data_IF_646403504280
#
_entry.id   IF_646403504280
#
_cell.length_a   1.000
_cell.length_b   1.000
_cell.length_c   1.000
_cell.angle_alpha   90.00
_cell.angle_beta   90.00
_cell.angle_gamma   90.00
#
_symmetry.space_group_name_H-M   'P 1'
#
loop_
_entity.id
_entity.type
_entity.pdbx_description
1 polymer ?
#
# COMPACT_ATOMS: atom_id res chain seq x y z
N UNK A 1 -21.16 2.30 25.86
CA UNK A 1 -20.11 1.13 26.36
C UNK A 1 -18.81 1.78 26.74
N UNK A 2 -18.27 2.92 25.25
CA UNK A 2 -16.63 3.12 25.41
C UNK A 2 -16.64 4.16 26.69
N UNK A 3 -17.72 4.80 27.56
CA UNK A 3 -17.15 5.13 28.31
C UNK A 3 -17.62 4.42 29.79
N UNK A 4 -18.38 3.30 29.74
CA UNK A 4 -18.15 2.06 30.57
C UNK A 4 -16.76 2.08 30.88
N UNK A 5 -16.44 1.67 29.67
CA UNK A 5 -14.65 0.97 29.09
C UNK A 5 -13.78 1.80 29.64
N UNK A 6 -13.71 3.17 30.49
CA UNK A 6 -12.69 3.84 31.18
C UNK A 6 -12.51 3.22 32.42
N UNK A 7 -13.64 2.35 33.17
CA UNK A 7 -13.85 1.98 34.43
C UNK A 7 -12.50 0.89 34.43
N UNK A 8 -11.44 0.48 35.43
CA UNK A 8 -10.36 -0.45 35.50
C UNK A 8 -10.81 -1.92 35.95
N UNK A 9 -11.82 -1.78 36.55
CA UNK A 9 -12.66 -2.96 36.83
C UNK A 9 -13.73 -3.38 36.43
N UNK A 10 -14.03 -4.63 35.88
CA UNK A 10 -15.22 -5.75 35.53
C UNK A 10 -16.61 -5.28 35.89
N UNK A 11 -16.39 -5.04 37.45
CA UNK A 11 -17.60 -4.68 38.37
C UNK A 11 -17.85 -3.18 38.48
N UNK A 12 -17.10 -2.34 38.06
CA UNK A 12 -17.44 -0.95 38.17
C UNK A 12 -17.94 -0.39 36.77
N UNK A 13 -17.15 -1.70 35.49
CA UNK A 13 -17.27 -1.13 34.15
C UNK A 13 -19.07 -1.90 33.99
N UNK A 14 -19.89 -2.52 34.70
CA UNK A 14 -20.87 -3.27 34.85
C UNK A 14 -21.94 -2.05 35.34
N UNK A 15 -21.22 -2.20 36.17
CA UNK A 15 -22.17 -0.35 37.33
C UNK A 15 -22.10 0.82 36.14
N UNK A 16 -20.94 1.41 35.72
CA UNK A 16 -20.98 2.42 34.88
C UNK A 16 -22.26 2.15 33.60
N UNK A 17 -22.09 0.69 33.21
CA UNK A 17 -23.02 0.29 31.86
C UNK A 17 -24.58 0.41 32.36
N UNK A 18 -24.90 0.21 32.91
CA UNK A 18 -26.40 0.30 34.06
C UNK A 18 -26.66 1.86 34.18
N UNK A 19 -25.92 2.56 35.19
CA UNK A 19 -26.35 4.07 35.23
C UNK A 19 -26.49 4.84 33.11
N UNK A 20 -25.62 4.44 32.59
CA UNK A 20 -25.53 5.27 31.09
C UNK A 20 -26.82 4.35 30.57
N UNK A 21 -27.16 3.15 30.35
CA UNK A 21 -28.50 2.37 30.09
C UNK A 21 -29.73 3.25 30.16
N UNK A 22 -30.06 3.61 31.72
CA UNK A 22 -31.00 4.15 32.39
C UNK A 22 -31.16 5.66 32.01
N UNK A 23 -29.89 6.06 32.01
CA UNK A 23 -30.07 7.52 31.30
C UNK A 23 -29.07 8.40 32.68
N UNK A 24 -28.97 7.64 33.55
CA UNK A 24 -28.64 8.00 34.99
C UNK A 24 -29.78 7.79 36.24
N UNK A 25 -30.74 7.59 35.72
CA UNK A 25 -31.99 7.08 37.10
C UNK A 25 -31.35 5.93 37.49
N UNK A 26 -30.40 4.89 37.88
CA UNK A 26 -30.14 4.04 38.36
C UNK A 26 -28.93 4.42 39.10
N UNK A 27 -28.79 4.95 40.30
CA UNK A 27 -27.64 5.01 41.21
C UNK A 27 -26.46 3.71 41.48
N UNK A 28 -25.58 3.97 41.84
CA UNK A 28 -25.00 2.59 42.39
C UNK A 28 -25.21 2.01 43.55
N UNK A 29 -26.12 2.82 43.95
CA UNK A 29 -26.71 2.28 45.21
C UNK A 29 -27.77 1.31 45.07
N UNK A 30 -28.89 1.95 44.09
CA UNK A 30 -29.88 0.95 43.80
C UNK A 30 -29.09 -0.15 42.82
N UNK A 31 -28.37 -0.02 42.09
CA UNK A 31 -27.91 -1.07 41.51
C UNK A 31 -27.47 -2.34 42.35
N UNK A 32 -26.99 -1.86 43.46
CA UNK A 32 -26.51 -2.78 44.20
C UNK A 32 -27.53 -3.99 44.89
N UNK A 33 -28.68 -3.41 44.47
CA UNK A 33 -29.28 -4.32 45.25
C UNK A 33 -29.96 -5.34 44.57
N UNK A 34 -29.79 -5.02 43.11
CA UNK A 34 -30.74 -5.94 41.93
C UNK A 34 -29.87 -7.15 42.04
N UNK A 35 -30.51 -8.29 40.86
CA UNK A 35 -30.35 -9.39 40.68
C UNK A 35 -29.64 -9.43 39.60
N UNK A 36 -28.44 -9.22 39.72
CA UNK A 36 -26.73 -8.95 38.57
C UNK A 36 -26.80 -9.56 37.54
N UNK A 37 -26.98 -11.10 37.95
CA UNK A 37 -27.20 -12.56 37.22
C UNK A 37 -27.95 -12.47 36.03
N UNK A 38 -29.41 -12.44 36.76
CA UNK A 38 -30.67 -11.50 35.59
C UNK A 38 -30.56 -10.46 34.55
N UNK A 39 -29.82 -9.76 35.54
CA UNK A 39 -29.68 -8.42 34.20
C UNK A 39 -28.85 -8.61 33.67
N UNK A 40 -27.89 -9.23 33.60
CA UNK A 40 -26.24 -9.26 32.45
C UNK A 40 -27.27 -10.69 31.98
N UNK A 41 -27.75 -11.58 31.80
CA UNK A 41 -28.71 -11.87 30.90
C UNK A 41 -29.34 -11.38 29.83
N UNK A 42 -30.66 -10.29 30.85
CA UNK A 42 -31.05 -9.61 29.70
C UNK A 42 -30.13 -8.55 28.84
N UNK A 43 -28.69 -7.93 29.41
CA UNK A 43 -28.25 -7.12 29.12
C UNK A 43 -27.50 -7.85 27.87
N UNK A 44 -27.13 -9.21 27.45
CA UNK A 44 -26.70 -10.44 26.72
C UNK A 44 -27.42 -10.34 25.65
N UNK A 45 -28.49 -10.83 26.31
CA UNK A 45 -29.61 -10.77 25.13
C UNK A 45 -30.17 -9.95 23.90
N UNK A 46 -30.09 -8.39 24.89
CA UNK A 46 -30.77 -7.28 24.35
C UNK A 46 -29.44 -6.40 23.34
N UNK A 47 -28.42 -7.02 23.99
CA UNK A 47 -27.33 -6.34 23.12
C UNK A 47 -26.60 -7.88 21.82
N UNK A 48 -27.34 -8.69 21.86
CA UNK A 48 -26.85 -10.12 21.32
C UNK A 48 -25.25 -10.49 20.89
N UNK A 49 -25.14 -10.61 22.20
CA UNK A 49 -23.69 -11.03 23.05
C UNK A 49 -23.70 -12.24 23.20
N UNK A 50 -24.53 -13.44 22.97
CA UNK A 50 -24.92 -14.96 23.16
C UNK A 50 -23.39 -15.83 22.77
N UNK A 51 -23.07 -15.67 21.72
CA UNK A 51 -22.06 -16.15 20.92
C UNK A 51 -20.54 -15.66 21.45
N UNK A 52 -20.88 -14.73 22.22
CA UNK A 52 -19.96 -14.06 23.01
C UNK A 52 -19.54 -14.29 24.04
N UNK A 53 -20.47 -15.08 24.84
CA UNK A 53 -20.26 -14.67 26.63
C UNK A 53 -20.26 -15.91 27.02
N UNK A 54 -18.84 -16.32 27.61
CA UNK A 54 -17.98 -17.61 28.11
C UNK A 54 -18.16 -17.27 29.68
N UNK A 55 -18.94 -17.32 30.34
CA UNK A 55 -18.90 -16.94 31.68
C UNK A 55 -18.13 -18.11 32.26
N UNK A 56 -18.24 -19.43 32.15
CA UNK A 56 -17.46 -20.28 32.48
C UNK A 56 -16.06 -20.55 32.18
N UNK A 57 -15.58 -19.46 30.98
CA UNK A 57 -14.32 -19.24 30.68
C UNK A 57 -13.44 -17.78 31.30
N UNK A 58 -14.40 -17.41 32.05
CA UNK A 58 -13.64 -15.98 32.88
C UNK A 58 -14.11 -15.90 34.14
N UNK A 59 -13.05 -15.14 35.15
CA UNK A 59 -12.67 -15.04 36.49
C UNK A 59 -14.29 -14.35 37.01
N UNK A 60 -15.07 -14.31 36.41
CA UNK A 60 -17.00 -13.78 37.28
C UNK A 60 -17.44 -13.27 35.50
N UNK A 61 -18.48 -13.20 36.16
CA UNK A 61 -19.67 -13.11 35.43
C UNK A 61 -19.74 -11.48 34.41
N UNK A 62 -19.18 -10.66 35.54
CA UNK A 62 -18.65 -9.10 34.70
C UNK A 62 -18.18 -9.49 33.93
N UNK A 63 -17.13 -9.77 34.32
CA UNK A 63 -15.54 -10.28 33.41
C UNK A 63 -15.77 -10.83 31.92
N UNK A 64 -16.79 -11.97 31.99
CA UNK A 64 -17.53 -12.69 31.39
C UNK A 64 -18.13 -11.48 30.01
N UNK A 65 -19.35 -10.28 30.52
CA UNK A 65 -19.81 -9.69 30.10
C UNK A 65 -18.68 -8.35 29.45
N UNK A 66 -18.11 -7.98 30.23
CA UNK A 66 -16.94 -6.89 29.64
C UNK A 66 -16.17 -7.34 27.99
N UNK A 67 -16.01 -9.18 28.78
CA UNK A 67 -15.07 -9.72 27.65
C UNK A 67 -15.81 -10.01 26.13
N UNK A 68 -17.11 -10.22 26.31
CA UNK A 68 -18.21 -10.77 25.31
C UNK A 68 -18.57 -9.20 24.38
N UNK A 69 -18.76 -8.10 25.34
CA UNK A 69 -18.81 -6.53 24.44
C UNK A 69 -17.47 -5.96 23.45
N UNK A 70 -16.20 -6.71 24.67
CA UNK A 70 -14.83 -6.59 23.51
C UNK A 70 -15.03 -7.72 22.25
N UNK A 71 -15.38 -8.76 22.87
CA UNK A 71 -15.08 -9.94 21.35
C UNK A 71 -16.03 -9.27 20.32
N UNK A 72 -17.57 -9.30 20.85
CA UNK A 72 -18.48 -8.58 19.67
C UNK A 72 -17.97 -7.16 18.85
N UNK A 73 -17.06 -6.15 19.93
CA UNK A 73 -16.69 -4.61 18.78
C UNK A 73 -15.80 -5.00 18.04
N UNK A 74 -15.10 -6.36 18.72
CA UNK A 74 -13.52 -7.18 17.69
C UNK A 74 -14.29 -7.58 16.22
N UNK A 75 -14.99 -8.05 16.71
CA UNK A 75 -15.40 -9.13 15.26
C UNK A 75 -16.19 -8.03 14.03
N UNK A 76 -17.22 -7.01 14.71
CA UNK A 76 -18.11 -6.49 13.92
C UNK A 76 -16.79 -5.44 13.00
N UNK A 77 -15.76 -4.55 13.69
CA UNK A 77 -14.72 -3.80 13.37
C UNK A 77 -13.86 -4.58 11.99
N UNK A 78 -13.82 -6.16 12.91
CA UNK A 78 -13.15 -7.35 11.76
C UNK A 78 -13.86 -7.62 10.47
N UNK A 79 -15.10 -7.52 10.51
CA UNK A 79 -16.21 -8.09 9.39
C UNK A 79 -16.23 -6.93 8.60
N UNK A 80 -16.59 -5.27 8.95
CA UNK A 80 -16.26 -4.25 8.42
C UNK A 80 -14.98 -3.98 7.68
N UNK A 81 -13.54 -4.14 8.26
CA UNK A 81 -12.24 -4.63 7.77
C UNK A 81 -12.61 -5.31 6.53
N UNK A 82 -12.99 -6.42 6.90
CA UNK A 82 -12.47 -6.78 5.70
C UNK A 82 -13.32 -6.64 4.42
N UNK A 83 -14.52 -6.55 4.64
CA UNK A 83 -15.78 -6.00 3.41
C UNK A 83 -14.94 -4.81 3.00
N UNK A 84 -14.70 -3.61 3.81
CA UNK A 84 -13.81 -2.52 3.08
C UNK A 84 -12.42 -2.87 2.17
N UNK A 85 -11.57 -3.94 2.78
CA UNK A 85 -10.23 -4.33 2.02
C UNK A 85 -11.25 -4.72 0.65
N UNK A 86 -11.87 -5.95 0.74
CA UNK A 86 -12.22 -6.67 -0.27
C UNK A 86 -12.85 -5.48 -1.66
N UNK A 87 -14.03 -4.44 -1.11
CA UNK A 87 -14.54 -3.40 -1.71
C UNK A 87 -13.20 -2.73 -2.33
N UNK A 88 -12.22 -2.28 -2.02
CA UNK A 88 -10.73 -1.59 -2.19
C UNK A 88 -9.75 -2.32 -2.72
N UNK A 89 -9.67 -3.63 -2.90
CA UNK A 89 -9.02 -4.92 -4.09
C UNK A 89 -9.92 -4.67 -4.92
N UNK A 90 -11.57 -4.84 -5.22
CA UNK A 90 -11.86 -5.48 -6.70
C UNK A 90 -11.81 -3.55 -7.19
N UNK A 91 -11.92 -2.65 -6.79
CA UNK A 91 -11.82 -1.31 -7.41
C UNK A 91 -10.37 -1.20 -8.12
N UNK A 92 -9.34 -1.56 -6.93
CA UNK A 92 -8.17 -1.63 -7.33
C UNK A 92 -7.58 -2.22 -8.45
N UNK A 93 -8.29 -3.38 -8.37
CA UNK A 93 -7.53 -4.88 -9.27
C UNK A 93 -8.28 -4.71 -10.25
N UNK A 94 -9.45 -4.16 -10.78
CA UNK A 94 -9.96 -4.03 -12.04
C UNK A 94 -9.97 -2.13 -12.72
N UNK A 95 -9.08 -1.33 -11.79
CA UNK A 95 -8.52 -0.10 -12.61
C UNK A 95 -7.09 -0.78 -13.46
N UNK A 96 -6.12 -1.48 -12.06
CA UNK A 96 -4.94 -2.08 -12.72
C UNK A 96 -5.42 -2.80 -13.94
N UNK A 97 -5.57 -3.77 -14.22
CA UNK A 97 -6.30 -4.78 -15.03
C UNK A 97 -6.22 -4.38 -16.20
N UNK A 98 -7.44 -2.90 -16.28
CA UNK A 98 -7.65 -2.32 -17.45
C UNK A 98 -6.37 -1.25 -17.78
N UNK A 99 -5.81 -1.29 -17.27
CA UNK A 99 -4.48 -0.13 -17.69
C UNK A 99 -3.31 -1.24 -18.21
N UNK A 100 -3.15 -2.19 -17.67
CA UNK A 100 -2.56 -3.41 -18.01
C UNK A 100 -2.74 -3.64 -19.23
N UNK A 101 -3.82 -4.35 -20.29
CA UNK A 101 -4.50 -4.62 -21.02
C UNK A 101 -4.31 -3.12 -22.31
N UNK A 102 -4.35 -1.85 -21.42
CA UNK A 102 -4.31 -0.98 -22.43
C UNK A 102 -2.87 -0.86 -23.08
N UNK A 103 -2.11 -1.41 -21.64
CA UNK A 103 -0.74 -1.15 -22.22
C UNK A 103 0.03 -1.99 -22.99
N UNK A 104 -0.50 -3.55 -22.67
CA UNK A 104 -0.18 -4.73 -23.59
C UNK A 104 -0.71 -4.57 -25.14
N UNK A 105 -1.90 -3.93 -25.20
CA UNK A 105 -2.51 -3.54 -27.16
C UNK A 105 -1.32 -3.03 -27.40
N UNK A 106 -0.49 -2.00 -26.77
CA UNK A 106 0.36 -0.99 -27.55
C UNK A 106 1.64 -1.86 -27.93
N UNK A 107 2.33 -3.01 -26.60
CA UNK A 107 3.18 -3.63 -27.26
C UNK A 107 2.97 -4.47 -28.39
N UNK A 108 3.71 -4.22 -29.48
CA UNK A 108 4.31 -5.44 -30.53
C UNK A 108 4.65 -6.43 -30.30
N UNK A 109 5.13 -6.82 -29.59
CA UNK A 109 6.32 -7.87 -29.33
C UNK A 109 6.35 -8.17 -27.53
N UNK A 110 5.26 -9.69 -27.33
CA UNK A 110 5.29 -9.58 -25.74
C UNK A 110 6.36 -10.33 -25.65
N UNK A 111 7.14 -10.89 -26.35
CA UNK A 111 8.02 -12.37 -25.66
C UNK A 111 9.84 -11.33 -25.90
N UNK A 112 9.26 -10.06 -26.44
CA UNK A 112 10.67 -8.88 -25.93
C UNK A 112 10.31 -8.50 -24.68
N UNK A 113 8.86 -7.62 -24.62
CA UNK A 113 8.67 -7.70 -23.45
C UNK A 113 8.80 -8.32 -21.94
N UNK A 114 9.08 -9.85 -22.23
CA UNK A 114 8.85 -10.78 -20.95
C UNK A 114 10.73 -11.10 -20.96
N UNK A 115 11.34 -10.68 -22.16
CA UNK A 115 12.80 -11.02 -22.26
C UNK A 115 13.60 -9.94 -21.44
N UNK A 116 13.05 -8.32 -21.64
CA UNK A 116 13.56 -7.28 -20.68
C UNK A 116 13.37 -7.35 -19.11
N UNK A 117 11.76 -7.61 -18.87
CA UNK A 117 11.98 -8.34 -18.03
C UNK A 117 12.65 -8.91 -16.96
N UNK A 118 12.77 -10.12 -17.46
CA UNK A 118 13.88 -11.02 -17.29
C UNK A 118 15.17 -10.62 -16.91
N UNK A 119 15.74 -9.35 -17.87
CA UNK A 119 16.58 -8.61 -17.63
C UNK A 119 16.66 -7.06 -16.85
N UNK A 120 15.38 -7.31 -16.07
CA UNK A 120 15.02 -6.18 -15.40
C UNK A 120 15.34 -4.49 -15.69
N UNK A 121 14.28 -4.62 -17.16
CA UNK A 121 14.41 -3.65 -17.60
C UNK A 121 13.01 -3.36 -18.14
N UNK A 122 11.90 -2.64 -17.14
CA UNK A 122 10.88 -2.20 -17.34
C UNK A 122 10.61 -0.97 -18.40
N UNK A 123 9.96 -1.28 -19.16
CA UNK A 123 10.15 -0.34 -20.36
C UNK A 123 8.77 0.00 -20.62
N UNK A 124 8.69 1.57 -20.91
CA UNK A 124 7.15 2.20 -21.46
C UNK A 124 7.18 1.75 -23.05
N UNK A 125 5.89 0.88 -23.54
CA UNK A 125 5.26 0.93 -24.26
C UNK A 125 5.93 1.27 -26.08
N UNK A 126 6.82 2.67 -26.11
CA UNK A 126 7.39 3.32 -27.34
C UNK A 126 8.38 2.78 -27.02
N UNK A 127 9.15 2.42 -26.28
CA UNK A 127 10.87 2.13 -26.11
C UNK A 127 10.85 0.71 -26.57
N UNK A 128 9.95 0.38 -26.27
CA UNK A 128 10.18 -1.39 -26.75
C UNK A 128 9.89 -1.58 -28.13
N UNK A 129 8.73 -0.96 -28.31
CA UNK A 129 8.73 -0.63 -29.99
C UNK A 129 9.53 -0.49 -30.95
N UNK A 130 10.47 0.51 -30.24
CA UNK A 130 11.58 1.07 -30.94
C UNK A 130 12.77 0.21 -31.28
N UNK A 131 13.07 -0.53 -30.27
CA UNK A 131 13.88 -1.66 -30.71
C UNK A 131 14.10 -2.28 -31.72
N UNK A 132 14.93 -2.54 -32.55
CA UNK A 132 15.16 -3.04 -33.65
C UNK A 132 16.49 -3.98 -33.52
N UNK A 133 17.45 -3.71 -32.56
CA UNK A 133 18.45 -4.57 -32.77
C UNK A 133 18.69 -5.90 -31.91
N UNK A 134 20.13 -6.42 -31.72
CA UNK A 134 20.61 -7.33 -31.01
C UNK A 134 21.13 -6.95 -29.47
N UNK A 135 21.60 -5.73 -29.41
CA UNK A 135 22.28 -5.21 -27.99
C UNK A 135 21.38 -4.07 -27.35
N UNK A 136 20.46 -4.37 -26.94
CA UNK A 136 19.60 -3.69 -26.01
C UNK A 136 20.33 -2.58 -25.44
N UNK A 137 21.40 -2.93 -24.26
CA UNK A 137 22.34 -2.13 -23.74
C UNK A 137 23.20 -1.13 -24.05
N UNK A 138 23.77 -1.50 -24.82
CA UNK A 138 24.60 -0.35 -25.93
C UNK A 138 23.32 0.41 -26.84
N UNK A 139 22.25 0.40 -27.38
CA UNK A 139 21.37 1.27 -27.93
C UNK A 139 20.57 1.89 -26.33
N UNK A 140 20.18 1.51 -25.97
CA UNK A 140 19.51 2.05 -24.53
C UNK A 140 20.19 3.17 -24.10
N UNK A 141 21.55 3.19 -24.20
CA UNK A 141 22.19 4.07 -23.55
C UNK A 141 22.24 4.82 -24.31
N UNK A 142 22.40 5.00 -25.46
CA UNK A 142 22.74 5.93 -26.96
C UNK A 142 21.12 6.58 -27.12
N UNK A 143 20.65 6.16 -27.10
CA UNK A 143 18.90 6.92 -26.99
C UNK A 143 18.26 7.63 -26.26
N UNK A 144 18.82 7.45 -24.91
CA UNK A 144 18.79 7.98 -23.67
C UNK A 144 19.91 9.16 -23.10
N UNK A 145 19.73 9.93 -24.11
CA UNK A 145 20.42 11.25 -23.80
C UNK A 145 19.54 12.45 -23.04
N UNK A 146 20.68 13.18 -22.55
CA UNK A 146 19.44 14.04 -21.73
C UNK A 146 18.35 14.75 -21.79
N UNK A 147 18.77 15.17 -23.28
CA UNK A 147 17.27 16.06 -23.62
C UNK A 147 16.03 14.72 -24.06
N UNK A 148 16.78 13.39 -24.40
CA UNK A 148 15.59 12.54 -24.26
C UNK A 148 15.16 12.47 -23.03
N UNK A 149 15.96 12.49 -21.80
CA UNK A 149 15.18 12.34 -20.75
C UNK A 149 14.63 14.16 -20.03
N UNK A 150 15.23 14.72 -20.38
CA UNK A 150 13.83 15.79 -20.07
C UNK A 150 12.65 15.83 -20.71
N UNK A 151 12.44 15.55 -22.51
CA UNK A 151 10.94 15.51 -23.15
C UNK A 151 10.43 14.32 -22.16
N UNK A 152 10.87 13.22 -21.54
CA UNK A 152 10.36 12.24 -21.06
C UNK A 152 9.78 13.12 -19.69
N UNK A 153 10.49 13.21 -18.84
CA UNK A 153 10.03 13.92 -17.20
C UNK A 153 9.00 15.06 -17.69
N UNK A 154 9.10 16.32 -18.99
CA UNK A 154 7.89 17.23 -19.51
C UNK A 154 6.94 16.31 -19.36
N UNK A 155 6.85 14.99 -20.18
CA UNK A 155 5.43 14.04 -20.12
C UNK A 155 5.01 14.16 -19.05
N UNK A 156 5.74 13.16 -18.09
CA UNK A 156 5.30 12.94 -16.41
C UNK A 156 4.61 14.26 -16.31
N UNK A 157 5.16 15.02 -15.95
CA UNK A 157 4.72 16.29 -15.67
C UNK A 157 3.38 16.67 -15.76
N UNK A 158 2.41 16.24 -16.83
CA UNK A 158 0.98 16.64 -17.13
C UNK A 158 0.53 15.78 -16.25
N UNK A 159 0.83 14.90 -15.25
CA UNK A 159 0.30 13.68 -14.20
C UNK A 159 0.07 14.52 -13.19
N UNK A 160 -0.90 14.51 -12.27
CA UNK A 160 -0.78 15.27 -11.43
C UNK A 160 -0.27 14.03 -9.94
N UNK A 161 -0.04 13.11 -10.02
CA UNK A 161 1.03 12.86 -9.10
C UNK A 161 1.98 13.15 -9.65
N UNK A 162 2.73 12.84 -10.59
CA UNK A 162 4.45 13.39 -11.17
C UNK A 162 4.67 15.04 -10.63
N UNK A 163 3.40 15.98 -11.18
CA UNK A 163 3.43 17.41 -11.10
C UNK A 163 3.73 17.93 -9.53
N UNK A 164 3.24 17.04 -8.56
CA UNK A 164 3.38 17.19 -7.28
C UNK A 164 4.59 16.68 -6.78
N UNK A 165 5.59 16.36 -7.62
CA UNK A 165 7.05 16.19 -7.31
C UNK A 165 7.86 16.72 -8.10
N UNK A 166 7.32 17.53 -8.73
CA UNK A 166 8.23 18.64 -10.08
C UNK A 166 9.54 18.89 -9.94
N UNK A 167 9.61 19.45 -8.40
CA UNK A 167 10.83 20.19 -8.50
C UNK A 167 12.01 18.89 -7.91
N UNK A 168 11.78 17.95 -7.17
CA UNK A 168 12.40 16.45 -6.96
C UNK A 168 13.06 15.96 -8.38
N UNK A 169 11.97 15.49 -8.92
CA UNK A 169 12.37 15.05 -10.37
C UNK A 169 13.12 15.91 -11.41
N UNK A 170 13.29 17.68 -11.33
CA UNK A 170 14.19 18.28 -12.26
C UNK A 170 15.34 18.11 -11.49
N UNK A 171 15.55 18.32 -10.74
CA UNK A 171 16.53 18.17 -9.53
C UNK A 171 17.49 16.96 -9.46
N UNK A 172 16.86 15.33 -9.36
CA UNK A 172 17.52 13.85 -9.71
C UNK A 172 18.07 14.35 -11.41
N UNK A 173 17.50 14.69 -12.37
CA UNK A 173 17.56 14.95 -14.06
C UNK A 173 18.81 15.82 -13.61
N UNK A 174 19.01 16.83 -12.70
CA UNK A 174 20.23 18.01 -13.02
C UNK A 174 21.16 17.11 -12.04
N UNK A 175 20.94 16.68 -11.07
CA UNK A 175 22.15 15.41 -10.35
C UNK A 175 22.49 14.42 -11.29
N UNK A 176 21.84 13.72 -12.23
CA UNK A 176 22.29 13.10 -13.33
C UNK A 176 23.51 13.60 -14.54
N UNK A 177 22.43 15.14 -14.88
CA UNK A 177 23.51 15.67 -15.44
C UNK A 177 25.05 16.16 -15.11
N UNK A 178 24.98 16.52 -14.12
CA UNK A 178 25.89 16.87 -12.86
C UNK A 178 27.30 15.80 -12.89
N UNK A 179 26.53 14.66 -13.22
CA UNK A 179 27.36 13.16 -13.46
C UNK A 179 27.46 12.25 -11.91
N UNK A 180 26.38 13.23 -11.02
CA UNK A 180 26.49 12.85 -9.57
C UNK A 180 25.20 11.56 -9.18
N UNK A 181 25.65 10.26 -9.76
CA UNK A 181 24.50 9.50 -10.61
C UNK A 181 24.09 8.82 -9.13
N UNK A 182 24.80 8.51 -7.82
CA UNK A 182 24.17 7.81 -6.87
C UNK A 182 23.13 8.99 -6.27
N UNK A 183 23.46 10.09 -6.36
CA UNK A 183 22.35 11.03 -5.37
C UNK A 183 20.98 11.13 -6.66
N UNK A 184 21.34 11.08 -7.82
CA UNK A 184 20.34 11.11 -8.82
C UNK A 184 18.90 9.27 -8.51
N UNK A 185 19.92 8.51 -8.30
CA UNK A 185 19.46 7.18 -7.91
C UNK A 185 18.48 7.29 -6.71
N UNK A 186 19.35 7.76 -5.80
CA UNK A 186 19.00 8.38 -4.13
C UNK A 186 17.17 8.77 -4.31
N UNK A 187 17.45 9.67 -4.56
CA UNK A 187 16.06 10.82 -5.36
C UNK A 187 15.04 9.98 -6.21
N UNK A 188 15.33 9.47 -7.41
CA UNK A 188 14.70 8.55 -7.90
C UNK A 188 14.25 7.77 -7.67
N UNK A 189 14.50 6.85 -6.73
CA UNK A 189 14.06 5.75 -6.26
C UNK A 189 12.52 5.94 -5.11
N UNK A 190 12.83 6.47 -4.17
CA UNK A 190 11.79 7.16 -3.66
C UNK A 190 10.18 7.34 -4.39
N UNK A 191 10.43 8.01 -5.72
CA UNK A 191 9.28 8.07 -6.81
C UNK A 191 8.79 7.69 -7.67
N UNK A 192 9.52 6.22 -7.34
CA UNK A 192 8.47 5.31 -8.19
C UNK A 192 7.30 4.47 -6.92
N UNK A 193 7.43 4.54 -5.80
CA UNK A 193 6.87 4.59 -4.32
C UNK A 193 6.02 5.09 -4.67
N UNK A 194 6.11 6.93 -4.15
CA UNK A 194 5.27 7.77 -4.56
C UNK A 194 4.25 8.24 -5.26
N UNK A 195 4.26 7.66 -6.46
CA UNK A 195 3.73 7.89 -7.84
C UNK A 195 2.74 6.94 -7.76
N UNK A 196 2.78 5.83 -7.21
CA UNK A 196 1.80 4.80 -6.78
C UNK A 196 1.03 5.22 -5.94
N UNK A 197 1.38 6.15 -4.52
CA UNK A 197 0.97 6.18 -3.54
C UNK A 197 -0.14 7.28 -4.11
N UNK A 198 0.55 8.54 -4.99
CA UNK A 198 -0.31 9.16 -5.05
C UNK A 198 -1.71 8.97 -5.99
N UNK A 199 -1.11 8.19 -7.29
CA UNK A 199 -2.36 7.81 -7.79
C UNK A 199 -3.20 6.84 -7.15
N UNK A 200 -2.68 5.73 -6.38
CA UNK A 200 -4.03 4.54 -5.62
C UNK A 200 -4.83 4.59 -4.42
N UNK A 201 -3.76 5.71 -3.78
CA UNK A 201 -3.68 5.54 -2.42
C UNK A 201 -4.32 6.78 -2.11
N UNK A 202 -4.06 8.11 -2.30
CA UNK A 202 -4.49 9.41 -1.56
C UNK A 202 -5.83 9.76 -2.32
N UNK A 203 -6.25 9.47 -3.75
CA UNK A 203 -6.66 10.05 -4.20
C UNK A 203 -8.10 9.00 -3.85
N UNK A 204 -8.02 7.49 -2.68
CA UNK A 204 -9.17 6.66 -2.75
C UNK A 204 -9.24 6.66 -1.23
N UNK A 205 -10.84 6.86 -1.57
CA UNK A 205 -11.67 7.40 -0.31
C UNK A 205 -11.51 6.20 0.67
N UNK A 206 -11.55 4.59 0.02
CA UNK A 206 -11.67 3.39 1.06
C UNK A 206 -10.55 3.25 1.27
N UNK A 207 -9.49 3.60 0.89
CA UNK A 207 -7.83 3.69 1.60
C UNK A 207 -8.02 4.93 2.70
N UNK A 208 -8.47 5.59 3.03
CA UNK A 208 -9.16 6.83 4.44
C UNK A 208 -9.83 5.63 5.12
N UNK A 209 -10.95 4.95 4.92
CA UNK A 209 -11.28 3.84 5.81
C UNK A 209 -10.46 2.80 6.35
N UNK A 210 -9.33 2.06 5.36
CA UNK A 210 -8.91 1.47 5.56
C UNK A 210 -7.58 1.64 6.62
N UNK A 211 -6.81 2.74 6.43
CA UNK A 211 -5.86 3.41 7.18
C UNK A 211 -6.46 3.86 8.65
N UNK A 212 -7.84 4.30 8.63
CA UNK A 212 -8.23 4.38 10.14
C UNK A 212 -8.52 3.02 10.81
N UNK A 213 -8.71 2.25 10.31
CA UNK A 213 -8.64 0.92 10.75
C UNK A 213 -7.51 0.11 10.90
N UNK A 214 -6.53 0.58 10.24
CA UNK A 214 -5.39 0.15 10.22
C UNK A 214 -4.46 0.64 11.87
N UNK A 215 -4.56 1.95 12.26
CA UNK A 215 -4.61 2.73 13.26
C UNK A 215 -5.19 2.32 14.75
N UNK A 216 -6.09 1.33 14.35
CA UNK A 216 -6.83 0.99 15.41
C UNK A 216 -6.35 -0.38 16.03
N UNK A 217 -5.90 -1.23 14.70
CA UNK A 217 -4.78 -2.61 15.15
C UNK A 217 -3.43 -2.88 14.58
N UNK A 218 -2.61 -1.81 14.93
CA UNK A 218 -0.96 -1.81 14.49
C UNK A 218 -1.02 -2.81 13.11
N UNK A 219 -1.87 -2.26 11.93
CA UNK A 219 -1.86 -3.44 11.10
C UNK A 219 -0.78 -2.99 10.01
N UNK A 220 -0.13 -3.46 9.41
CA UNK A 220 0.64 -3.40 8.02
C UNK A 220 0.56 -3.95 6.86
N UNK A 221 -1.00 -2.56 6.42
CA UNK A 221 -1.16 -2.92 4.82
C UNK A 221 -0.18 -2.48 3.92
N UNK A 222 0.64 -3.02 3.29
CA UNK A 222 1.52 -2.01 1.83
C UNK A 222 1.21 -2.06 1.04
N UNK A 223 0.10 -1.46 0.86
CA UNK A 223 -0.93 -1.01 -0.19
C UNK A 223 0.15 -0.72 -1.90
N UNK A 224 1.36 -0.04 -1.48
CA UNK A 224 2.62 0.16 -2.49
C UNK A 224 3.27 -0.91 -3.26
N UNK A 225 3.68 -1.82 -2.37
CA UNK A 225 4.11 -3.18 -2.52
C UNK A 225 3.15 -4.14 -3.49
N UNK A 226 2.00 -4.28 -2.80
CA UNK A 226 0.61 -5.26 -3.65
C UNK A 226 0.30 -4.76 -4.75
N UNK A 227 0.43 -3.16 -4.92
CA UNK A 227 0.26 -2.38 -6.10
C UNK A 227 0.97 -2.56 -7.39
N UNK A 228 2.26 -2.95 -7.08
CA UNK A 228 3.55 -2.63 -7.89
C UNK A 228 3.41 -4.42 -8.15
N UNK A 229 3.35 -5.39 -7.16
CA UNK A 229 3.20 -7.37 -7.79
C UNK A 229 2.21 -7.11 -8.77
N UNK A 230 0.88 -6.67 -7.90
CA UNK A 230 -0.47 -7.34 -9.57
C UNK A 230 -0.09 -6.34 -10.45
N UNK A 231 0.38 -4.78 -10.65
CA UNK A 231 0.94 -4.96 -12.29
C UNK A 231 2.31 -5.29 -12.76
N UNK A 232 2.89 -5.91 -12.24
CA UNK A 232 3.95 -6.66 -12.67
C UNK A 232 3.44 -7.91 -13.11
N UNK A 233 2.59 -8.70 -12.28
CA UNK A 233 1.91 -10.02 -12.54
C UNK A 233 1.02 -9.70 -13.94
N UNK A 234 0.37 -8.39 -13.82
CA UNK A 234 -0.81 -8.54 -15.40
C UNK A 234 -0.39 -7.89 -16.58
N UNK A 235 1.26 -7.59 -16.50
CA UNK A 235 1.35 -7.25 -17.61
C UNK A 235 2.82 -7.67 -18.06
N UNK A 236 3.25 -8.76 -16.98
CA UNK A 236 4.02 -9.66 -17.82
C UNK A 236 3.87 -11.14 -16.96
N UNK A 237 3.28 -11.66 -16.58
CA UNK A 237 2.49 -12.97 -16.19
C UNK A 237 3.76 -13.64 -15.16
N UNK A 238 4.24 -12.55 -14.26
CA UNK A 238 5.29 -13.11 -13.36
C UNK A 238 5.20 -12.19 -11.65
N UNK A 239 5.42 -13.58 -11.10
CA UNK A 239 5.07 -13.00 -9.49
C UNK A 239 5.98 -12.23 -8.89
N UNK A 240 7.08 -12.74 -9.19
CA UNK A 240 8.69 -12.51 -8.77
C UNK A 240 8.80 -10.67 -9.12
N UNK A 241 8.83 -10.06 -8.03
CA UNK A 241 9.64 -8.87 -8.53
C UNK A 241 10.94 -8.45 -8.45
N UNK A 242 11.15 -7.87 -9.46
CA UNK A 242 12.83 -7.60 -9.57
C UNK A 242 13.37 -7.87 -8.60
N UNK A 243 14.92 -7.72 -8.96
CA UNK A 243 15.81 -7.96 -7.50
C UNK A 243 15.92 -6.49 -6.94
N UNK A 244 15.60 -5.74 -8.02
CA UNK A 244 15.84 -4.43 -7.40
C UNK A 244 14.68 -4.14 -6.27
N UNK A 245 13.63 -4.18 -6.30
CA UNK A 245 12.39 -3.85 -5.76
C UNK A 245 12.17 -4.83 -4.60
N UNK A 246 13.20 -6.13 -4.63
CA UNK A 246 12.34 -6.64 -3.56
C UNK A 246 13.60 -6.87 -2.20
N UNK A 247 13.06 -7.00 -1.59
CA UNK A 247 13.87 -7.56 -0.20
C UNK A 247 14.84 -8.77 -0.30
N UNK A 248 16.12 -8.37 -0.04
CA UNK A 248 17.09 -8.75 0.09
C UNK A 248 18.00 -8.92 1.36
N UNK A 249 18.62 -10.00 1.76
CA UNK A 249 19.39 -10.23 3.04
C UNK A 249 20.40 -9.30 2.80
N UNK A 250 21.41 -8.31 3.58
CA UNK A 250 22.44 -7.60 3.50
C UNK A 250 23.93 -8.85 3.12
N UNK A 251 23.75 -9.83 3.72
CA UNK A 251 24.86 -10.69 3.18
C UNK A 251 24.95 -11.32 2.17
N UNK A 252 23.89 -11.47 1.17
CA UNK A 252 23.42 -11.55 -0.13
C UNK A 252 23.72 -10.35 -1.12
N UNK A 253 23.95 -8.89 -0.65
CA UNK A 253 23.66 -8.34 -1.48
C UNK A 253 25.18 -8.09 -1.84
N UNK A 254 25.13 -7.98 -3.55
CA UNK A 254 26.53 -7.67 -4.13
C UNK A 254 26.78 -6.16 -4.71
N UNK A 255 27.61 -5.68 -4.50
CA UNK A 255 28.20 -4.56 -4.92
C UNK A 255 27.62 -3.71 -6.25
N UNK A 256 27.09 -2.71 -6.55
CA UNK A 256 27.29 -2.22 -7.74
C UNK A 256 25.73 -2.92 -8.44
N UNK A 257 24.99 -3.48 -7.28
CA UNK A 257 23.89 -3.93 -7.95
C UNK A 257 22.56 -3.18 -7.56
N UNK A 258 21.39 -2.88 -8.14
CA UNK A 258 20.52 -1.61 -7.65
C UNK A 258 19.46 -2.70 -6.90
N UNK A 259 19.59 -2.13 -5.34
CA UNK A 259 18.38 -2.87 -4.59
C UNK A 259 18.06 -1.53 -3.98
N UNK A 260 16.87 -1.22 -3.86
CA UNK A 260 15.88 -0.27 -2.66
C UNK A 260 16.41 -0.51 -1.31
N UNK A 261 16.01 -2.16 -0.93
CA UNK A 261 16.78 -2.30 0.48
C UNK A 261 18.23 -2.07 0.61
N UNK A 262 18.96 -2.36 0.31
CA UNK A 262 20.35 -1.82 0.69
C UNK A 262 20.59 -0.66 0.33
N UNK A 263 19.69 0.07 -0.71
CA UNK A 263 20.58 1.05 -0.64
C UNK A 263 19.70 2.29 0.37
N UNK A 264 18.44 2.07 0.77
CA UNK A 264 17.33 2.62 1.66
C UNK A 264 18.75 2.50 3.14
N UNK A 265 18.93 1.64 3.40
CA UNK A 265 19.82 1.31 4.76
C UNK A 265 21.23 1.88 4.80
N UNK A 266 21.89 2.13 3.44
CA UNK A 266 23.12 2.73 3.36
C UNK A 266 24.37 1.55 3.08
N UNK A 267 23.58 0.45 3.17
CA UNK A 267 24.64 -0.99 2.53
C UNK A 267 25.26 -1.19 1.30
N UNK A 268 24.31 -0.69 -0.22
CA UNK A 268 25.01 -0.81 -1.15
C UNK A 268 25.92 0.46 -1.99
N UNK A 269 26.88 0.23 -1.79
CA UNK A 269 28.14 1.09 -2.43
C UNK A 269 28.05 0.95 -3.94
N UNK A 270 28.59 1.75 -4.54
CA UNK A 270 29.16 1.41 -6.37
C UNK A 270 28.04 2.04 -6.81
N UNK A 271 26.46 1.65 -6.74
CA UNK A 271 25.58 1.50 -7.06
C UNK A 271 24.93 2.72 -8.64
N UNK A 272 26.05 3.59 -8.32
CA UNK A 272 26.00 4.76 -9.11
C UNK A 272 26.20 4.67 -10.75
N UNK A 273 25.96 4.01 -11.40
CA UNK A 273 26.04 3.66 -12.79
C UNK A 273 25.02 4.19 -13.94
N UNK A 274 25.43 4.76 -15.19
CA UNK A 274 24.03 4.93 -15.79
C UNK A 274 22.95 4.13 -16.34
N UNK A 275 23.48 2.79 -16.40
CA UNK A 275 22.68 1.42 -16.14
C UNK A 275 21.49 1.85 -15.27
N UNK A 276 22.11 2.17 -13.90
CA UNK A 276 21.06 1.54 -12.90
C UNK A 276 20.54 2.84 -12.76
N UNK A 277 20.91 4.03 -13.03
CA UNK A 277 19.96 5.00 -13.26
C UNK A 277 18.81 5.18 -14.23
N UNK A 278 19.61 4.97 -15.33
CA UNK A 278 18.76 4.49 -16.75
C UNK A 278 16.99 2.96 -16.45
N UNK A 279 17.54 1.95 -15.81
CA UNK A 279 17.24 0.89 -14.94
C UNK A 279 15.35 1.31 -13.93
N UNK A 280 16.17 2.17 -12.92
CA UNK A 280 15.20 3.43 -12.81
C UNK A 280 13.91 4.16 -13.43
N UNK A 281 14.85 4.91 -14.40
CA UNK A 281 14.44 5.74 -14.57
C UNK A 281 12.64 5.49 -15.93
N UNK A 282 13.40 4.15 -16.73
CA UNK A 282 12.15 3.42 -17.43
C UNK A 282 11.31 2.75 -16.46
N UNK A 283 11.88 2.47 -15.41
CA UNK A 283 10.70 1.98 -14.45
C UNK A 283 9.51 3.23 -14.06
N UNK A 284 9.82 4.50 -13.79
CA UNK A 284 9.19 5.45 -13.22
C UNK A 284 8.42 5.73 -14.95
N UNK A 285 8.98 5.96 -15.64
CA UNK A 285 8.66 6.32 -17.33
C UNK A 285 7.38 5.23 -17.51
N UNK A 286 7.59 3.86 -17.16
CA UNK A 286 6.46 3.09 -17.43
C UNK A 286 5.58 2.98 -16.75
N UNK A 287 5.82 3.46 -15.24
CA UNK A 287 4.39 3.90 -14.28
C UNK A 287 4.02 5.08 -14.49
N UNK A 288 4.54 5.66 -15.33
CA UNK A 288 4.17 7.10 -15.87
C UNK A 288 2.86 6.76 -17.01
N UNK A 289 3.18 5.86 -18.11
CA UNK A 289 2.08 5.65 -18.87
C UNK A 289 1.09 4.16 -18.48
N UNK A 290 1.38 3.93 -17.45
CA UNK A 290 0.23 2.90 -16.69
C UNK A 290 -0.80 3.72 -16.12
N UNK A 291 0.09 4.87 -15.12
CA UNK A 291 -1.24 6.23 -14.36
C UNK A 291 -1.77 6.77 -15.49
N UNK A 292 -0.89 7.33 -16.80
CA UNK A 292 -1.68 8.46 -17.45
C UNK A 292 -3.07 7.14 -18.32
N UNK A 293 -2.71 5.48 -18.52
CA UNK A 293 -3.90 4.96 -18.97
C UNK A 293 -4.72 4.69 -17.94
N UNK A 294 -4.68 4.77 -16.55
CA UNK A 294 -5.73 4.68 -15.17
C UNK A 294 -6.40 6.12 -15.64
N UNK A 295 -5.24 7.09 -15.47
CA UNK A 295 -6.27 8.49 -15.59
C UNK A 295 -7.27 8.18 -17.07
N UNK A 296 -7.04 7.87 -17.90
CA UNK A 296 -7.39 8.24 -19.61
C UNK A 296 -8.84 7.16 -19.23
N UNK A 297 -9.12 6.28 -18.37
CA UNK A 297 -9.72 5.58 -17.82
C UNK A 297 -11.23 5.75 -17.21
N UNK A 298 -10.71 6.94 -16.21
CA UNK A 298 -11.49 7.33 -15.16
C UNK A 298 -12.44 8.39 -16.07
N UNK A 299 -12.01 8.86 -17.26
CA UNK A 299 -12.50 10.16 -18.25
C UNK A 299 -13.61 9.10 -18.81
#
# INVERSE_FOLDING_TARGET
MKEAEKEGSSREFFFRLLELLSGGALKRKEIKSLNHGELIKEIVKENSLEDYFFPSRSKNIYNALRKAFKLKEREEVESKWEENLKNWREEFEELLLKAASKYLLKVKDEELLREFYRKEWLLPSEILNAFEGKDFKNWILKVSTLDFLERRLERWLKLPPFKRREKILKDILKAYSLNCIELAIYGLFPQCEGVIWDTFVKENTLEADVEALIRKRNRKFVTIQYATKLLLQDVFGQEELPSFLNHISFVEYKDGVLNRHAIGHGVAVKFGTKENFLKLFYFLDFLSEIIGLVFKSKL
#
